data_IF_782027943266
#
_entry.id   IF_782027943266
#
_cell.length_a   1.000
_cell.length_b   1.000
_cell.length_c   1.000
_cell.angle_alpha   90.00
_cell.angle_beta   90.00
_cell.angle_gamma   90.00
#
_symmetry.space_group_name_H-M   'P 1'
#
loop_
_entity.id
_entity.type
_entity.pdbx_description
1 polymer ?
#
# COMPACT_ATOMS: atom_id res chain seq x y z
N UNK A 1 10.72 -9.69 -3.23
CA UNK A 1 9.63 -11.00 -3.21
C UNK A 1 9.90 -11.72 -3.93
N UNK A 2 10.56 -13.01 -3.12
CA UNK A 2 10.98 -14.54 -4.02
C UNK A 2 10.04 -14.88 -4.66
N UNK A 3 10.62 -15.60 -5.36
CA UNK A 3 10.22 -16.38 -6.72
C UNK A 3 9.94 -17.93 -6.12
N UNK A 4 8.99 -18.29 -5.14
CA UNK A 4 8.25 -19.14 -4.84
C UNK A 4 7.53 -19.91 -5.72
N UNK A 5 7.62 -21.42 -5.47
CA UNK A 5 6.49 -22.49 -6.08
C UNK A 5 5.18 -22.27 -5.83
N UNK A 6 5.34 -21.24 -4.53
CA UNK A 6 3.52 -21.40 -4.16
C UNK A 6 3.17 -19.98 -4.52
N UNK A 7 3.86 -18.85 -5.28
CA UNK A 7 3.57 -17.95 -5.68
C UNK A 7 3.42 -18.07 -7.15
N UNK A 8 4.01 -19.25 -8.07
CA UNK A 8 4.14 -19.06 -8.88
C UNK A 8 2.95 -20.09 -9.41
N UNK A 9 2.30 -20.99 -8.52
CA UNK A 9 1.22 -21.44 -8.69
C UNK A 9 0.08 -21.00 -8.37
N UNK A 10 -0.27 -20.00 -7.56
CA UNK A 10 -1.60 -19.18 -7.07
C UNK A 10 -1.21 -18.52 -8.05
N UNK A 11 -0.34 -17.96 -8.96
CA UNK A 11 -0.68 -16.80 -9.50
C UNK A 11 -1.51 -17.49 -11.15
N UNK A 12 -1.08 -18.89 -11.15
CA UNK A 12 -1.57 -19.77 -12.37
C UNK A 12 -3.31 -19.68 -11.97
N UNK A 13 -3.36 -19.93 -10.70
CA UNK A 13 -4.73 -19.94 -10.18
C UNK A 13 -6.19 -18.70 -10.02
N UNK A 14 -5.33 -17.61 -10.72
CA UNK A 14 -5.90 -16.51 -9.95
C UNK A 14 -7.36 -16.76 -10.75
N UNK A 15 -7.21 -16.59 -11.49
CA UNK A 15 -9.15 -16.99 -12.29
C UNK A 15 -10.06 -18.24 -11.98
N UNK A 16 -9.45 -18.91 -11.00
CA UNK A 16 -9.87 -20.36 -10.65
C UNK A 16 -11.06 -19.88 -9.43
N UNK A 17 -12.18 -20.13 -9.25
CA UNK A 17 -12.84 -19.73 -8.13
C UNK A 17 -12.92 -19.95 -6.62
N UNK A 18 -11.73 -21.16 -6.35
CA UNK A 18 -11.19 -21.75 -5.21
C UNK A 18 -10.47 -20.76 -4.72
N UNK A 19 -9.68 -20.05 -5.55
CA UNK A 19 -7.90 -19.77 -5.58
C UNK A 19 -8.54 -18.48 -5.35
N UNK A 20 -9.12 -17.85 -5.76
CA UNK A 20 -9.33 -16.20 -6.36
C UNK A 20 -9.35 -15.26 -5.01
N UNK A 21 -10.21 -15.73 -3.76
CA UNK A 21 -9.96 -15.61 -2.63
C UNK A 21 -8.31 -15.12 -2.34
N UNK A 22 -7.87 -16.12 -2.37
CA UNK A 22 -6.20 -16.53 -1.79
C UNK A 22 -5.17 -15.60 -2.68
N UNK A 23 -5.46 -15.67 -3.84
CA UNK A 23 -5.21 -14.77 -4.46
C UNK A 23 -5.38 -13.62 -4.45
N UNK A 24 -6.74 -12.64 -4.46
CA UNK A 24 -7.37 -11.78 -3.93
C UNK A 24 -6.18 -11.03 -2.47
N UNK A 25 -5.99 -11.83 -1.96
CA UNK A 25 -5.42 -11.34 -0.80
C UNK A 25 -4.01 -11.49 -0.42
N UNK A 26 -3.17 -12.31 -1.57
CA UNK A 26 -1.88 -12.51 -1.62
C UNK A 26 -0.95 -11.86 -2.46
N UNK A 27 -1.57 -11.30 -3.58
CA UNK A 27 -1.47 -11.04 -5.44
C UNK A 27 -1.88 -9.95 -6.02
N UNK A 28 -3.03 -10.10 -5.31
CA UNK A 28 -4.19 -9.15 -5.78
C UNK A 28 -3.94 -7.92 -6.12
N UNK A 29 -4.11 -7.00 -7.31
CA UNK A 29 -4.07 -5.40 -7.15
C UNK A 29 -4.89 -4.98 -6.31
N UNK A 30 -4.41 -4.27 -5.23
CA UNK A 30 -4.79 -3.35 -4.37
C UNK A 30 -5.85 -2.20 -4.87
N UNK A 31 -6.85 -1.57 -4.56
CA UNK A 31 -7.24 -0.02 -4.81
C UNK A 31 -6.79 0.84 -3.77
N UNK A 32 -6.77 1.94 -4.04
CA UNK A 32 -6.20 3.33 -3.93
C UNK A 32 -5.83 3.10 -2.38
N UNK A 33 -7.60 3.03 -1.50
CA UNK A 33 -7.48 3.22 0.05
C UNK A 33 -7.99 1.23 0.17
N UNK A 34 -7.57 1.13 1.51
CA UNK A 34 -7.99 0.01 2.50
C UNK A 34 -8.63 0.73 3.20
N UNK A 35 -10.02 -0.16 4.34
CA UNK A 35 -10.10 0.41 5.90
C UNK A 35 -10.25 -0.94 6.33
N UNK A 36 -10.07 -1.07 7.51
CA UNK A 36 -10.28 -1.90 8.56
C UNK A 36 -11.22 -1.83 9.43
N UNK A 37 -12.37 -2.46 10.31
CA UNK A 37 -12.60 -2.40 11.74
C UNK A 37 -11.92 -3.83 12.03
N UNK A 38 -10.98 -3.29 13.31
CA UNK A 38 -9.93 -4.24 13.82
C UNK A 38 -10.61 -4.92 14.85
N UNK A 39 -11.81 -4.22 15.15
CA UNK A 39 -12.95 -4.72 16.06
C UNK A 39 -13.64 -6.37 15.82
N UNK A 40 -13.43 -6.03 14.65
CA UNK A 40 -14.26 -7.42 14.13
C UNK A 40 -13.89 -8.06 13.19
N UNK A 41 -12.64 -7.50 12.26
CA UNK A 41 -11.19 -7.95 11.37
C UNK A 41 -10.25 -7.72 12.13
N UNK A 42 -9.86 -8.07 13.07
CA UNK A 42 -8.11 -7.85 13.26
C UNK A 42 -7.38 -8.37 12.44
N UNK A 43 -7.32 -9.45 11.81
CA UNK A 43 -6.66 -9.63 10.66
C UNK A 43 -6.60 -9.31 9.10
N UNK A 44 -7.58 -8.38 9.20
CA UNK A 44 -7.80 -7.29 8.20
C UNK A 44 -7.76 -7.22 6.78
N UNK A 45 -8.76 -8.65 6.50
CA UNK A 45 -8.63 -9.59 5.30
C UNK A 45 -10.09 -8.90 4.42
N UNK A 46 -10.77 -7.96 5.37
CA UNK A 46 -12.01 -7.61 4.89
C UNK A 46 -12.27 -5.69 4.67
N UNK A 47 -11.54 -5.79 3.40
CA UNK A 47 -11.33 -4.16 3.37
C UNK A 47 -13.20 -3.58 2.68
N UNK A 48 -13.14 -2.25 3.73
CA UNK A 48 -14.25 -1.90 3.58
C UNK A 48 -14.35 -0.32 3.31
N UNK A 49 -13.31 -0.26 2.56
CA UNK A 49 -13.60 0.95 1.67
C UNK A 49 -14.01 1.50 0.79
N UNK A 50 -14.98 0.53 0.50
CA UNK A 50 -15.90 0.53 -0.72
C UNK A 50 -17.29 0.74 0.40
N UNK A 51 -17.70 0.35 1.10
CA UNK A 51 -19.12 0.24 2.14
C UNK A 51 -19.26 1.67 2.40
N UNK A 52 -20.62 2.00 1.73
CA UNK A 52 -21.31 3.43 2.10
C UNK A 52 -21.12 3.14 3.91
N UNK A 53 -21.80 2.48 4.35
CA UNK A 53 -21.68 2.82 6.18
C UNK A 53 -20.30 3.22 6.41
N UNK A 54 -19.27 3.36 6.04
CA UNK A 54 -18.33 3.35 6.72
C UNK A 54 -17.36 4.78 5.62
N UNK A 55 -17.85 5.51 4.69
CA UNK A 55 -17.60 6.38 3.96
C UNK A 55 -17.01 7.40 4.80
N UNK A 56 -17.84 8.21 5.56
CA UNK A 56 -17.47 9.09 6.32
C UNK A 56 -16.02 8.94 7.40
N UNK A 57 -16.22 7.53 7.73
CA UNK A 57 -14.73 7.36 8.42
C UNK A 57 -13.58 7.55 7.86
N UNK A 58 -13.66 6.93 6.37
CA UNK A 58 -13.25 6.52 5.24
C UNK A 58 -12.50 8.21 4.73
N UNK A 59 -12.89 9.00 4.52
CA UNK A 59 -12.65 10.85 4.18
C UNK A 59 -12.17 10.85 5.18
N UNK A 60 -12.73 10.90 6.71
CA UNK A 60 -11.80 11.51 7.96
C UNK A 60 -10.36 10.89 7.78
N UNK A 61 -10.41 9.84 7.65
CA UNK A 61 -9.12 9.23 8.30
C UNK A 61 -8.24 9.62 7.02
N UNK A 62 -8.53 9.58 5.91
CA UNK A 62 -7.75 10.00 4.79
C UNK A 62 -7.19 11.75 4.44
N UNK A 63 -8.15 12.45 4.86
CA UNK A 63 -7.89 13.68 5.47
C UNK A 63 -6.90 13.78 6.33
N UNK A 64 -7.08 12.92 7.59
CA UNK A 64 -5.69 13.17 8.64
C UNK A 64 -4.86 12.40 8.23
N UNK A 65 -4.55 11.50 7.46
CA UNK A 65 -3.24 11.42 6.87
C UNK A 65 -2.65 12.16 5.92
N UNK A 66 -3.62 12.58 5.40
CA UNK A 66 -2.68 13.46 3.94
C UNK A 66 -2.09 14.73 5.03
N UNK A 67 -3.40 15.06 5.64
CA UNK A 67 -2.64 16.51 6.56
C UNK A 67 -1.80 15.80 7.09
N UNK A 68 -1.30 15.10 7.77
CA UNK A 68 0.26 14.73 8.25
C UNK A 68 1.06 14.66 8.07
N UNK A 69 0.83 13.90 6.02
CA UNK A 69 2.26 13.89 5.27
C UNK A 69 2.39 15.25 4.94
N UNK A 70 1.51 16.31 4.48
CA UNK A 70 1.66 17.64 4.21
C UNK A 70 2.28 18.12 5.65
N UNK A 71 1.99 18.21 6.70
CA UNK A 71 2.53 18.82 7.59
C UNK A 71 3.69 18.70 7.97
N UNK A 72 4.38 17.22 7.53
CA UNK A 72 6.13 16.23 8.24
C UNK A 72 6.47 16.48 6.67
N UNK A 73 6.14 17.53 5.59
CA UNK A 73 6.63 17.60 4.52
C UNK A 73 7.26 15.64 3.98
N UNK A 74 6.40 15.14 3.83
CA UNK A 74 6.54 13.84 2.75
C UNK A 74 6.90 14.20 1.55
N UNK A 75 7.94 13.86 0.75
CA UNK A 75 8.49 14.04 -0.54
C UNK A 75 7.26 13.11 -1.73
N UNK A 76 6.69 12.60 -0.89
CA UNK A 76 5.59 11.68 -2.09
C UNK A 76 4.54 12.31 -1.99
N UNK A 77 4.33 13.58 -1.41
CA UNK A 77 2.79 13.80 -1.35
C UNK A 77 3.45 15.38 -1.95
N UNK A 78 4.56 16.24 -1.09
CA UNK A 78 4.62 17.36 -1.52
C UNK A 78 5.28 17.93 -2.42
N UNK A 79 5.88 16.55 -3.72
CA UNK A 79 6.86 16.76 -4.66
C UNK A 79 5.82 16.10 -5.76
N UNK A 80 7.01 15.78 -6.99
CA UNK A 80 6.34 14.84 -8.32
C UNK A 80 6.11 13.56 -7.89
N UNK A 81 6.29 13.54 -6.54
CA UNK A 81 5.57 11.53 -6.37
C UNK A 81 6.91 11.24 -6.77
N UNK A 82 8.01 11.30 -7.69
CA UNK A 82 9.56 10.69 -8.36
C UNK A 82 10.75 11.10 -7.37
N UNK A 83 10.73 11.46 -6.32
CA UNK A 83 11.30 11.57 -5.34
C UNK A 83 12.66 9.98 -5.19
N UNK A 84 11.77 9.61 -4.86
CA UNK A 84 12.43 8.07 -4.98
C UNK A 84 12.79 6.82 -5.87
N UNK A 85 12.16 7.59 -7.05
CA UNK A 85 12.19 7.03 -8.49
C UNK A 85 13.84 7.48 -9.06
N UNK A 86 14.38 8.30 -8.37
CA UNK A 86 15.47 8.97 -8.70
C UNK A 86 17.27 8.84 -7.97
N UNK A 87 17.73 9.10 -8.53
CA UNK A 87 18.95 9.58 -8.05
C UNK A 87 19.00 10.70 -6.84
N UNK A 88 19.54 9.91 -5.34
CA UNK A 88 20.56 9.32 -5.32
C UNK A 88 19.72 8.05 -4.70
N UNK A 89 18.31 7.60 -4.46
CA UNK A 89 17.75 6.50 -4.06
C UNK A 89 17.87 5.34 -4.53
N UNK A 90 17.88 5.71 -6.13
CA UNK A 90 18.18 4.68 -7.24
C UNK A 90 19.47 4.14 -7.28
N UNK A 91 20.72 4.65 -6.97
CA UNK A 91 21.91 4.29 -7.20
C UNK A 91 22.32 3.08 -6.59
N UNK A 92 22.80 2.22 -7.47
CA UNK A 92 23.47 1.06 -6.92
C UNK A 92 24.30 1.11 -6.09
N UNK A 93 25.69 2.59 -6.03
CA UNK A 93 26.32 2.78 -4.75
C UNK A 93 26.15 3.93 -4.33
N UNK A 94 25.12 4.57 -3.71
CA UNK A 94 24.72 5.88 -3.00
C UNK A 94 25.84 6.25 -2.90
N UNK A 95 25.85 7.87 -2.92
CA UNK A 95 27.48 8.20 -2.48
C UNK A 95 26.83 8.78 -0.86
N UNK A 96 27.97 8.22 0.17
CA UNK A 96 28.10 8.82 1.46
C UNK A 96 27.18 10.02 1.66
N UNK A 97 26.24 9.30 2.71
CA UNK A 97 25.53 10.95 3.15
C UNK A 97 26.25 12.10 3.77
N UNK A 98 26.15 13.19 2.68
CA UNK A 98 26.99 14.16 3.24
C UNK A 98 26.19 14.69 4.56
N UNK A 99 26.75 14.94 6.00
CA UNK A 99 26.21 15.49 6.92
C UNK A 99 25.77 16.76 6.78
N UNK A 100 24.61 16.60 6.86
CA UNK A 100 23.92 18.60 7.27
C UNK A 100 24.02 18.70 8.42
N UNK A 101 24.99 20.29 8.22
CA UNK A 101 24.90 21.06 9.39
C UNK A 101 23.86 21.51 9.81
#
# INVERSE_FOLDING_TARGET
MDASPTKAWLVGQRDTPDWQWHYGCAFGKRPAEELYDLRSDPEQTRNLATDRSYEKTLKKLSKQLMNALVETGDPRVIGDGLTFDRSPFTDPNPPAAKNRE
#
